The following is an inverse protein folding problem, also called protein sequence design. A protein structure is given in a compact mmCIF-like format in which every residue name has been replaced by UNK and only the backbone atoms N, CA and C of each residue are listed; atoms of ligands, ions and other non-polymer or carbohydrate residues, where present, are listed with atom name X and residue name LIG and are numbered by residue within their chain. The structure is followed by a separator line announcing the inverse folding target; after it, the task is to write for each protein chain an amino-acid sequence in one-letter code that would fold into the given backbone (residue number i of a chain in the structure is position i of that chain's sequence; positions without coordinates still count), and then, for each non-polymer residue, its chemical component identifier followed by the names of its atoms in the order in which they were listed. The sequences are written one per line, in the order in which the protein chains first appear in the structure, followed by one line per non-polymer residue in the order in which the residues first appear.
data_IF_536641348768
#
_entry.id   IF_536641348768
#
_cell.length_a   1.000
_cell.length_b   1.000
_cell.length_c   1.000
_cell.angle_alpha   90.00
_cell.angle_beta   90.00
_cell.angle_gamma   90.00
#
_symmetry.space_group_name_H-M   'P 1'
#
loop_
_entity.id
_entity.type
_entity.pdbx_description
1 polymer ?
#
# COMPACT_ATOMS: atom_id res chain seq x y z
N UNK A 1 -9.18 -37.73 72.82
CA UNK A 1 -9.46 -38.75 72.29
C UNK A 1 -9.59 -38.72 70.46
N UNK A 2 -8.34 -39.18 69.86
CA UNK A 2 -8.67 -40.17 68.63
C UNK A 2 -8.83 -39.15 67.66
N UNK A 3 -7.58 -38.39 66.72
CA UNK A 3 -6.96 -39.30 65.63
C UNK A 3 -7.48 -39.57 64.46
N UNK A 4 -7.11 -38.96 63.51
CA UNK A 4 -7.09 -39.87 62.21
C UNK A 4 -6.62 -38.50 61.11
N UNK A 5 -5.06 -38.87 60.85
CA UNK A 5 -4.52 -38.62 59.81
C UNK A 5 -4.90 -39.13 58.47
N UNK A 6 -5.16 -38.40 57.27
CA UNK A 6 -5.07 -39.09 55.92
C UNK A 6 -3.96 -37.87 55.05
N UNK A 7 -3.04 -38.27 54.74
CA UNK A 7 -2.28 -38.51 53.42
C UNK A 7 -2.81 -38.65 52.52
N UNK A 8 -2.78 -36.95 51.36
CA UNK A 8 -3.19 -37.66 49.99
C UNK A 8 -1.96 -36.44 49.30
N UNK A 9 -0.96 -37.41 48.70
CA UNK A 9 0.40 -37.74 47.81
C UNK A 9 -0.70 -37.78 46.32
N UNK A 10 -0.49 -36.44 46.40
CA UNK A 10 -0.76 -36.16 44.42
C UNK A 10 0.25 -36.13 44.09
N UNK A 11 0.38 -37.05 43.00
CA UNK A 11 1.83 -36.83 42.19
C UNK A 11 1.52 -35.87 40.91
N UNK A 12 2.40 -34.54 40.98
CA UNK A 12 2.08 -34.12 40.28
C UNK A 12 3.31 -34.93 38.81
N UNK A 13 2.58 -35.05 37.94
CA UNK A 13 3.47 -35.62 36.50
C UNK A 13 4.06 -34.69 35.63
N UNK A 14 5.03 -34.50 35.69
CA UNK A 14 5.97 -33.76 35.29
C UNK A 14 5.59 -34.05 33.52
N UNK A 15 5.09 -32.99 32.62
CA UNK A 15 4.50 -33.46 31.42
C UNK A 15 5.53 -32.42 30.73
N UNK A 16 7.12 -33.04 30.85
CA UNK A 16 8.26 -32.95 29.94
C UNK A 16 7.45 -32.39 28.26
N UNK A 17 6.79 -31.71 27.80
CA UNK A 17 6.83 -31.29 26.44
C UNK A 17 8.23 -31.45 25.73
N UNK A 18 8.08 -31.94 24.76
CA UNK A 18 9.78 -32.12 24.28
C UNK A 18 10.09 -31.00 23.54
N UNK A 19 11.14 -30.21 23.95
CA UNK A 19 11.77 -29.17 23.56
C UNK A 19 12.17 -29.61 22.39
N UNK A 20 11.05 -29.23 21.25
CA UNK A 20 11.91 -30.06 19.55
C UNK A 20 13.03 -28.98 19.56
N UNK A 21 14.65 -29.49 19.17
CA UNK A 21 16.16 -28.75 18.49
C UNK A 21 15.78 -28.60 17.54
N UNK A 22 14.89 -27.40 17.05
CA UNK A 22 14.70 -26.81 15.91
C UNK A 22 16.14 -27.14 15.21
N UNK A 23 16.28 -27.50 13.70
CA UNK A 23 17.49 -27.69 12.97
C UNK A 23 17.98 -26.55 12.72
N UNK A 24 19.09 -26.24 12.06
CA UNK A 24 19.94 -24.57 11.65
C UNK A 24 18.81 -24.35 10.50
N UNK A 25 18.06 -25.09 9.47
CA UNK A 25 17.31 -24.67 8.50
C UNK A 25 16.08 -24.24 8.92
N UNK A 26 15.39 -24.99 10.22
CA UNK A 26 14.01 -24.52 10.75
C UNK A 26 14.22 -23.20 11.10
N UNK A 27 15.13 -22.68 11.73
CA UNK A 27 15.04 -21.08 11.66
C UNK A 27 14.84 -20.28 10.47
N UNK A 28 15.31 -21.00 9.37
CA UNK A 28 15.12 -20.36 8.17
C UNK A 28 13.28 -20.45 7.15
N UNK A 29 12.67 -19.60 8.44
CA UNK A 29 10.81 -19.62 8.55
C UNK A 29 10.59 -18.66 6.54
N UNK A 30 9.13 -19.51 6.36
CA UNK A 30 8.87 -18.88 4.56
C UNK A 30 8.00 -17.31 5.40
N UNK A 31 7.47 -16.89 4.35
CA UNK A 31 7.09 -15.32 4.24
C UNK A 31 5.88 -15.58 5.56
N UNK A 32 4.96 -16.96 5.33
CA UNK A 32 4.02 -17.15 6.37
C UNK A 32 4.43 -17.80 7.73
N UNK A 33 5.33 -17.89 7.71
CA UNK A 33 5.96 -18.82 9.55
C UNK A 33 6.39 -17.44 10.34
N UNK A 34 6.18 -18.09 11.62
CA UNK A 34 6.69 -17.09 12.71
C UNK A 34 8.31 -16.83 12.79
N UNK A 35 9.10 -15.78 12.99
CA UNK A 35 10.63 -15.45 12.66
C UNK A 35 10.50 -15.87 14.50
N UNK A 36 11.43 -16.95 14.74
CA UNK A 36 12.11 -17.39 16.32
C UNK A 36 12.78 -16.11 16.45
N UNK A 37 13.88 -15.18 15.53
CA UNK A 37 14.96 -15.06 16.50
C UNK A 37 15.09 -13.64 15.36
N UNK A 38 15.64 -12.28 15.98
CA UNK A 38 15.52 -11.47 15.21
C UNK A 38 16.71 -11.76 14.50
N UNK A 39 17.48 -11.81 14.39
CA UNK A 39 18.09 -11.67 13.15
C UNK A 39 19.14 -13.66 13.13
N UNK A 40 19.32 -14.07 11.75
CA UNK A 40 19.61 -13.20 10.63
C UNK A 40 18.51 -13.09 9.86
N UNK A 41 18.49 -11.76 8.99
CA UNK A 41 17.26 -11.33 8.01
C UNK A 41 16.86 -12.36 6.87
N UNK A 42 16.05 -12.89 7.01
CA UNK A 42 16.23 -14.10 5.15
C UNK A 42 15.43 -12.79 4.50
N UNK A 43 14.43 -11.74 4.50
CA UNK A 43 14.24 -11.33 3.93
C UNK A 43 14.39 -9.68 4.14
N UNK A 44 16.04 -8.86 3.98
CA UNK A 44 16.51 -7.81 4.63
C UNK A 44 16.01 -6.18 3.87
N UNK A 45 15.53 -6.66 2.23
CA UNK A 45 14.66 -6.26 1.51
C UNK A 45 13.10 -5.45 2.54
N UNK A 46 12.69 -6.10 3.11
CA UNK A 46 11.35 -5.86 3.70
C UNK A 46 12.31 -4.80 5.60
N UNK A 47 12.84 -4.82 5.67
CA UNK A 47 13.35 -4.38 6.71
C UNK A 47 13.82 -3.23 6.44
N UNK A 48 14.59 -3.05 5.05
CA UNK A 48 14.68 -1.73 4.24
C UNK A 48 13.65 -1.10 3.75
N UNK A 49 12.11 -1.51 3.53
CA UNK A 49 11.36 -0.85 3.16
C UNK A 49 10.69 -0.15 4.60
N UNK A 50 10.46 -1.11 5.63
CA UNK A 50 10.01 -0.14 6.97
C UNK A 50 10.87 1.05 6.92
N UNK A 51 12.04 0.89 6.95
CA UNK A 51 12.83 1.77 7.72
C UNK A 51 12.79 2.98 6.57
N UNK A 52 13.00 3.00 5.38
CA UNK A 52 12.55 3.84 4.83
C UNK A 52 11.41 4.69 4.76
N UNK A 53 10.27 3.99 4.72
CA UNK A 53 8.45 4.79 5.51
C UNK A 53 9.27 5.43 6.55
N UNK A 54 9.57 5.13 7.65
CA UNK A 54 9.97 5.69 8.92
C UNK A 54 10.80 7.31 8.01
N UNK A 55 11.62 7.12 7.53
CA UNK A 55 12.85 8.12 7.30
C UNK A 55 12.01 9.28 6.65
N UNK A 56 10.69 8.95 5.74
CA UNK A 56 9.69 9.58 4.93
C UNK A 56 8.74 9.98 5.79
N UNK A 57 8.80 10.19 7.13
CA UNK A 57 7.79 10.38 7.73
C UNK A 57 7.43 12.11 7.77
N UNK A 58 5.92 12.45 7.43
CA UNK A 58 5.26 13.45 7.66
C UNK A 58 4.14 13.08 8.57
N UNK A 59 3.21 14.43 8.90
CA UNK A 59 2.14 14.10 9.65
C UNK A 59 1.06 15.92 8.97
N UNK A 60 -0.18 15.15 8.97
CA UNK A 60 -0.91 16.12 8.78
C UNK A 60 -1.22 17.73 9.21
N UNK A 61 -0.33 18.16 9.84
CA UNK A 61 0.22 19.61 10.42
C UNK A 61 0.93 20.31 9.49
N UNK A 62 1.70 19.17 8.83
CA UNK A 62 2.71 20.19 8.09
C UNK A 62 2.64 20.77 6.80
N UNK A 63 1.29 20.31 6.18
CA UNK A 63 0.54 20.85 4.79
C UNK A 63 0.35 22.42 5.28
N UNK A 64 0.37 23.10 4.22
CA UNK A 64 0.01 25.01 4.21
C UNK A 64 -1.26 24.95 3.51
N UNK A 65 -2.42 24.60 4.30
CA UNK A 65 -3.86 24.69 3.50
C UNK A 65 -4.62 25.97 3.53
N UNK A 66 -3.92 26.97 4.44
CA UNK A 66 -4.27 28.42 4.25
C UNK A 66 -4.67 29.51 3.24
N UNK A 67 -3.54 28.72 2.20
CA UNK A 67 -3.85 29.58 0.75
C UNK A 67 -4.80 28.69 -0.39
N UNK A 68 -5.19 27.69 -0.04
CA UNK A 68 -5.90 26.17 -0.31
C UNK A 68 -7.37 27.23 -0.14
N UNK A 69 -7.46 27.61 1.20
CA UNK A 69 -8.46 28.16 1.84
C UNK A 69 -8.71 29.37 1.05
N UNK A 70 -8.11 30.49 1.14
CA UNK A 70 -8.30 31.52 0.16
C UNK A 70 -9.00 31.55 -0.64
N UNK A 71 -7.86 30.42 -1.69
CA UNK A 71 -8.50 30.16 -3.41
C UNK A 71 -10.09 29.18 -3.30
N UNK A 72 -10.15 28.62 -2.60
CA UNK A 72 -11.63 27.91 -2.60
C UNK A 72 -12.60 28.68 -2.27
N UNK A 73 -12.30 29.84 -1.35
CA UNK A 73 -13.58 31.62 -1.01
C UNK A 73 -13.44 32.19 -2.18
N UNK A 74 -12.16 32.66 -2.65
CA UNK A 74 -12.21 33.83 -3.08
C UNK A 74 -13.08 33.91 -4.75
N UNK A 75 -13.20 32.42 -5.22
CA UNK A 75 -13.52 32.17 -6.74
C UNK A 75 -12.49 31.95 -7.68
N UNK A 76 -11.40 32.18 -7.09
CA UNK A 76 -10.12 31.92 -8.53
C UNK A 76 -10.56 30.36 -8.90
N UNK A 77 -10.87 29.32 -8.06
CA UNK A 77 -11.53 28.06 -8.59
C UNK A 77 -12.94 28.31 -8.96
N UNK A 78 -13.18 27.81 -10.48
CA UNK A 78 -14.48 27.41 -10.94
C UNK A 78 -15.55 26.21 -10.24
N UNK A 79 -16.56 26.97 -10.52
CA UNK A 79 -17.28 25.74 -9.93
C UNK A 79 -17.51 24.49 -10.02
N UNK A 80 -17.03 24.73 -11.74
CA UNK A 80 -16.55 22.79 -11.71
C UNK A 80 -14.94 22.54 -11.64
N UNK A 81 -13.93 23.24 -11.58
CA UNK A 81 -13.13 23.11 -10.29
C UNK A 81 -13.05 22.33 -9.22
N UNK A 82 -14.27 23.62 -8.43
CA UNK A 82 -14.78 22.83 -6.98
C UNK A 82 -15.36 21.38 -7.04
N UNK A 83 -16.29 21.21 -7.80
CA UNK A 83 -16.97 19.83 -8.23
C UNK A 83 -15.63 18.81 -8.63
N UNK A 84 -15.01 18.88 -9.11
CA UNK A 84 -13.98 18.02 -9.71
C UNK A 84 -13.45 17.61 -8.33
N UNK A 85 -12.62 18.54 -7.70
CA UNK A 85 -12.18 18.19 -6.62
C UNK A 85 -12.92 17.44 -5.32
N UNK A 86 -13.83 18.27 -5.63
CA UNK A 86 -14.87 16.95 -4.24
C UNK A 86 -15.47 15.96 -4.54
N UNK A 87 -15.43 15.79 -6.15
CA UNK A 87 -16.21 14.18 -6.28
C UNK A 87 -15.18 12.90 -5.90
N UNK A 88 -13.29 14.13 -6.27
CA UNK A 88 -12.64 13.37 -6.28
C UNK A 88 -12.31 12.71 -4.57
N UNK A 89 -12.24 14.13 -3.88
CA UNK A 89 -11.91 13.59 -2.05
C UNK A 89 -13.10 13.02 -1.66
N UNK A 90 -14.51 12.86 -1.99
CA UNK A 90 -15.56 11.80 -1.64
C UNK A 90 -14.96 10.66 -1.55
N UNK A 91 -14.37 10.09 -2.36
CA UNK A 91 -14.20 8.85 -2.71
C UNK A 91 -13.22 8.52 -1.87
N UNK A 92 -11.80 9.40 -2.37
CA UNK A 92 -9.85 9.44 -1.91
C UNK A 92 -10.04 8.66 -0.66
N UNK A 93 -10.47 9.82 0.56
CA UNK A 93 -10.48 9.39 1.64
C UNK A 93 -10.98 7.72 2.25
N UNK A 94 -12.07 7.27 1.75
CA UNK A 94 -12.22 6.14 1.82
C UNK A 94 -11.74 5.10 1.10
N UNK A 95 -10.79 5.31 0.27
CA UNK A 95 -9.88 4.59 -0.35
C UNK A 95 -8.90 4.02 0.36
N UNK A 96 -8.05 5.20 1.27
CA UNK A 96 -7.39 4.66 2.33
C UNK A 96 -7.61 3.74 3.49
N UNK A 97 -8.83 3.85 4.03
CA UNK A 97 -9.49 3.22 4.81
C UNK A 97 -9.77 1.73 4.32
N UNK A 98 -10.05 1.55 3.10
CA UNK A 98 -9.93 0.79 3.18
C UNK A 98 -9.35 -0.32 2.81
N UNK A 99 -7.85 0.88 1.80
CA UNK A 99 -5.96 -0.03 2.21
C UNK A 99 -5.80 -0.23 3.18
N UNK A 100 -5.91 0.26 4.05
CA UNK A 100 -5.41 0.37 5.43
C UNK A 100 -6.03 -0.92 6.24
N UNK A 101 -7.01 -0.98 6.57
CA UNK A 101 -8.04 -2.23 6.47
C UNK A 101 -7.63 -3.66 5.92
N UNK A 102 -7.17 -3.36 4.90
CA UNK A 102 -6.62 -4.46 3.81
C UNK A 102 -5.56 -5.44 4.80
N UNK A 103 -4.37 -4.00 4.99
CA UNK A 103 -3.55 -4.21 5.47
C UNK A 103 -3.65 -5.21 7.00
N UNK A 104 -4.20 -4.55 7.84
CA UNK A 104 -4.68 -5.25 9.23
C UNK A 104 -5.34 -6.26 9.18
N UNK A 105 -6.81 -6.34 8.16
CA UNK A 105 -7.11 -7.87 8.41
C UNK A 105 -6.92 -8.91 7.60
N UNK A 106 -6.36 -8.53 6.03
CA UNK A 106 -5.82 -9.57 5.43
C UNK A 106 -4.43 -9.98 5.44
N UNK A 107 -3.96 -8.79 5.38
CA UNK A 107 -1.99 -9.14 4.91
C UNK A 107 -1.36 -8.96 6.06
N UNK A 108 -0.98 -8.60 7.00
CA UNK A 108 -0.06 -9.20 8.51
C UNK A 108 -0.91 -9.94 9.59
N UNK A 109 -1.83 -10.47 9.36
CA UNK A 109 -2.36 -11.94 10.05
C UNK A 109 -2.05 -13.46 9.49
N UNK A 110 -1.49 -12.80 7.78
CA UNK A 110 -1.22 -14.29 7.07
C UNK A 110 0.31 -14.23 6.91
N UNK A 111 1.08 -13.34 6.94
CA UNK A 111 2.97 -12.75 7.14
C UNK A 111 2.70 -12.69 8.50
N UNK A 112 3.49 -13.88 8.88
CA UNK A 112 4.21 -13.77 10.18
C UNK A 112 5.89 -13.68 10.41
N UNK A 113 6.42 -13.65 9.35
CA UNK A 113 8.25 -13.43 9.22
C UNK A 113 7.97 -12.00 9.82
N UNK A 114 9.02 -12.03 10.99
CA UNK A 114 9.31 -10.15 11.19
C UNK A 114 9.58 -9.10 10.42
N UNK A 115 10.42 -9.84 9.43
CA UNK A 115 10.75 -8.63 8.62
C UNK A 115 9.39 -8.04 8.06
N UNK A 116 8.88 -8.98 7.13
CA UNK A 116 7.66 -8.62 6.30
C UNK A 116 6.59 -8.02 7.38
N UNK A 117 6.76 -8.36 8.53
CA UNK A 117 5.50 -7.92 9.51
C UNK A 117 6.00 -6.46 9.97
N UNK A 118 7.06 -6.03 10.16
CA UNK A 118 7.93 -4.71 10.27
C UNK A 118 7.48 -3.71 8.54
N UNK A 119 7.52 -4.07 7.96
CA UNK A 119 7.37 -3.36 6.47
C UNK A 119 5.85 -3.40 6.28
N UNK A 120 4.50 -4.46 6.42
CA UNK A 120 3.25 -4.31 6.03
C UNK A 120 2.98 -3.65 7.27
N UNK A 121 3.00 -3.56 8.39
CA UNK A 121 2.65 -2.19 9.64
C UNK A 121 3.65 -1.26 9.43
N UNK A 122 4.34 -0.89 8.65
CA UNK A 122 5.23 0.25 8.74
C UNK A 122 3.93 1.75 7.31
N UNK A 123 3.87 0.33 6.23
CA UNK A 123 2.78 0.30 5.15
C UNK A 123 1.77 0.94 5.57
N UNK A 124 0.80 -0.11 7.03
CA UNK A 124 -0.21 -0.01 7.48
C UNK A 124 -0.48 1.43 8.29
N UNK A 125 0.45 1.79 8.74
CA UNK A 125 0.54 2.93 9.62
C UNK A 125 0.47 4.67 8.84
N UNK A 126 1.33 4.28 7.71
CA UNK A 126 0.69 5.32 6.77
C UNK A 126 -0.71 5.92 5.82
N UNK A 127 -1.12 5.03 5.42
CA UNK A 127 -2.81 5.39 5.49
C UNK A 127 -3.49 5.59 6.49
N UNK A 128 -3.43 5.56 7.86
CA UNK A 128 -3.82 6.35 8.91
C UNK A 128 -3.13 7.26 8.92
N UNK A 129 -1.95 7.84 8.47
CA UNK A 129 -1.82 9.40 7.98
C UNK A 129 -2.68 10.10 7.21
N UNK A 130 -2.06 9.21 5.68
CA UNK A 130 -3.07 9.62 4.69
C UNK A 130 -4.69 10.00 4.95
N UNK A 131 -5.53 9.17 5.65
CA UNK A 131 -6.63 9.41 6.24
C UNK A 131 -7.12 10.99 6.70
N UNK A 132 -6.20 10.89 7.51
CA UNK A 132 -5.98 11.84 8.79
C UNK A 132 -5.96 12.97 7.99
N UNK A 133 -5.21 13.28 7.10
CA UNK A 133 -4.37 14.68 6.05
C UNK A 133 -5.71 14.90 5.41
N UNK A 134 -6.58 13.82 4.55
CA UNK A 134 -7.30 14.07 3.62
C UNK A 134 -8.63 14.81 4.38
N UNK A 135 -9.04 14.12 5.45
CA UNK A 135 -10.13 14.87 6.59
C UNK A 135 -9.45 15.67 7.26
N UNK A 136 -8.50 16.25 7.07
CA UNK A 136 -7.94 17.52 7.81
C UNK A 136 -8.33 18.62 6.58
N UNK A 137 -7.94 17.81 5.22
CA UNK A 137 -8.28 18.59 3.95
C UNK A 137 -9.63 19.46 3.87
N UNK A 138 -10.60 18.31 3.74
CA UNK A 138 -12.15 18.50 3.86
C UNK A 138 -12.65 19.44 4.78
N UNK A 139 -12.29 19.27 5.83
CA UNK A 139 -12.48 20.17 7.14
C UNK A 139 -12.06 21.20 6.97
N UNK A 140 -11.07 21.46 6.76
CA UNK A 140 -10.63 23.15 6.32
C UNK A 140 -11.05 23.74 5.10
N UNK A 141 -11.43 23.15 4.06
CA UNK A 141 -12.34 23.60 2.90
C UNK A 141 -13.82 23.60 2.88
N UNK A 142 -14.12 23.17 4.46
CA UNK A 142 -15.79 23.33 4.69
C UNK A 142 -16.52 22.24 4.34
N UNK A 143 -15.85 21.01 3.78
CA UNK A 143 -16.62 20.29 2.94
C UNK A 143 -17.47 19.96 4.18
N UNK A 144 -18.91 19.50 3.91
CA UNK A 144 -19.88 19.03 5.18
C UNK A 144 -19.24 17.69 5.62
N UNK A 145 -19.54 17.39 6.69
CA UNK A 145 -19.51 15.24 7.44
C UNK A 145 -19.76 14.45 6.52
N UNK A 146 -21.72 15.02 6.46
CA UNK A 146 -22.11 14.08 5.35
C UNK A 146 -21.35 13.74 4.22
N UNK A 147 -20.60 14.19 3.15
CA UNK A 147 -20.02 13.66 2.13
C UNK A 147 -18.76 12.90 2.30
N UNK A 148 -18.55 12.64 3.64
CA UNK A 148 -17.94 11.58 3.89
C UNK A 148 -18.59 10.28 4.10
N UNK A 149 -19.49 9.99 3.83
CA UNK A 149 -20.73 9.11 3.21
C UNK A 149 -21.61 9.05 2.10
N UNK A 150 -21.00 10.06 1.02
CA UNK A 150 -22.01 10.71 0.16
C UNK A 150 -21.36 9.67 -1.16
N UNK A 151 -20.22 8.66 -0.55
CA UNK A 151 -19.87 7.97 -1.90
C UNK A 151 -20.26 6.99 -2.04
N UNK A 152 -21.31 6.35 -1.16
CA UNK A 152 -22.02 5.48 -1.18
C UNK A 152 -24.03 5.19 -1.69
N UNK A 153 -23.81 6.83 -2.30
CA UNK A 153 -25.34 7.22 -2.83
C UNK A 153 -24.47 7.13 -4.74
N UNK A 154 -23.34 6.72 -4.95
CA UNK A 154 -22.80 7.05 -6.27
C UNK A 154 -22.53 5.23 -6.38
N UNK A 155 -23.11 4.79 -7.18
CA UNK A 155 -22.79 3.15 -7.32
C UNK A 155 -21.56 3.08 -7.67
N UNK A 156 -20.90 3.93 -9.07
CA UNK A 156 -19.42 3.46 -9.20
C UNK A 156 -18.18 3.78 -8.05
N UNK A 157 -18.73 4.48 -7.33
CA UNK A 157 -17.70 4.59 -6.28
C UNK A 157 -17.82 3.65 -4.90
N UNK A 158 -19.26 3.20 -4.78
CA UNK A 158 -19.20 2.11 -4.22
C UNK A 158 -18.54 0.69 -4.55
N UNK A 159 -19.19 0.59 -5.67
CA UNK A 159 -18.65 -0.44 -6.33
C UNK A 159 -16.67 -1.02 -6.39
N UNK A 160 -16.13 0.20 -6.58
CA UNK A 160 -15.14 0.24 -6.77
C UNK A 160 -14.17 -0.20 -4.88
N UNK A 161 -15.03 0.26 -4.21
CA UNK A 161 -14.74 -0.01 -2.66
C UNK A 161 -14.86 -1.27 -2.44
N UNK A 162 -16.23 -1.69 -2.78
CA UNK A 162 -16.57 -3.44 -2.35
C UNK A 162 -15.35 -4.22 -3.42
N UNK A 163 -14.41 -3.81 -4.48
CA UNK A 163 -13.70 -4.13 -5.18
C UNK A 163 -12.32 -4.22 -4.56
N UNK A 164 -12.23 -2.98 -4.32
CA UNK A 164 -10.88 -2.94 -3.43
C UNK A 164 -10.90 -3.70 -1.70
N UNK A 165 -11.67 -3.94 -1.49
CA UNK A 165 -12.09 -5.30 -0.54
C UNK A 165 -12.44 -6.45 -0.53
N UNK A 166 -12.74 -6.84 -1.62
CA UNK A 166 -13.11 -8.22 -2.20
C UNK A 166 -11.69 -9.31 -1.72
N UNK A 167 -10.98 -9.50 -0.68
CA UNK A 167 -9.79 -10.24 -0.56
C UNK A 167 -10.00 -11.64 -0.26
N UNK A 168 -9.57 -12.54 -0.80
CA UNK A 168 -9.64 -14.23 -0.38
C UNK A 168 -8.08 -13.91 0.25
N UNK A 169 -7.82 -14.40 1.51
CA UNK A 169 -6.68 -15.09 1.99
C UNK A 169 -6.59 -16.27 2.17
N UNK A 170 -7.64 -17.13 1.99
CA UNK A 170 -7.78 -18.39 2.70
C UNK A 170 -7.07 -19.64 2.11
N UNK A 171 -7.01 -19.52 0.79
CA UNK A 171 -5.79 -20.55 0.04
C UNK A 171 -4.73 -19.70 -0.09
N UNK A 172 -3.70 -20.90 -0.72
CA UNK A 172 -2.20 -20.22 -0.99
C UNK A 172 -2.37 -19.22 -2.25
N UNK A 173 -3.02 -20.03 -3.47
CA UNK A 173 -3.65 -19.00 -4.40
C UNK A 173 -4.48 -17.65 -4.57
N UNK A 174 -5.32 -18.07 -3.29
CA UNK A 174 -5.76 -16.69 -2.66
C UNK A 174 -5.30 -15.53 -2.23
N UNK A 175 -4.09 -15.77 -1.70
CA UNK A 175 -3.55 -14.64 -0.21
C UNK A 175 -2.53 -14.63 -1.96
N UNK A 176 -1.93 -15.36 -2.78
CA UNK A 176 -1.11 -14.93 -4.34
C UNK A 176 -2.00 -13.72 -4.87
N UNK A 177 -3.24 -14.02 -4.85
CA UNK A 177 -4.06 -12.88 -5.60
C UNK A 177 -4.20 -11.45 -5.02
N UNK A 178 -4.12 -11.82 -3.55
CA UNK A 178 -4.72 -10.68 -2.75
C UNK A 178 -3.37 -10.25 -2.73
N UNK A 179 -1.81 -10.48 -2.84
CA UNK A 179 -1.09 -9.34 -3.15
C UNK A 179 -0.91 -8.55 -3.99
N UNK A 180 -1.22 -9.49 -5.43
CA UNK A 180 -1.56 -8.75 -6.62
C UNK A 180 -2.45 -7.43 -6.64
N UNK A 181 -3.60 -7.49 -6.09
CA UNK A 181 -4.97 -6.85 -5.69
C UNK A 181 -4.08 -5.14 -5.00
N UNK A 182 -3.28 -5.73 -4.21
CA UNK A 182 -2.88 -4.84 -3.23
C UNK A 182 -1.45 -3.98 -4.02
N UNK A 183 -1.01 -4.55 -4.76
CA UNK A 183 -0.25 -3.42 -5.91
C UNK A 183 -0.97 -3.17 -6.99
N UNK A 184 -2.60 -3.32 -7.25
CA UNK A 184 -2.97 -2.63 -8.42
C UNK A 184 -3.56 -1.57 -7.59
N UNK A 185 -4.32 -2.00 -6.32
CA UNK A 185 -5.41 -0.95 -5.38
C UNK A 185 -4.22 0.32 -4.88
N UNK A 186 -2.96 -0.11 -4.93
CA UNK A 186 -2.07 1.20 -4.16
C UNK A 186 -0.97 1.68 -5.52
N UNK A 187 -1.19 0.76 -6.52
CA UNK A 187 -0.26 1.56 -7.74
C UNK A 187 -0.97 1.82 -8.87
N UNK A 188 -2.32 1.70 -8.50
CA UNK A 188 -3.09 2.09 -9.88
C UNK A 188 -4.38 2.53 -9.48
N UNK A 189 -4.95 2.01 -8.45
CA UNK A 189 -6.62 2.84 -8.41
C UNK A 189 -6.45 4.24 -7.45
N UNK A 190 -5.45 4.18 -7.14
CA UNK A 190 -5.27 5.20 -6.10
C UNK A 190 -4.97 6.35 -7.32
N UNK A 191 -3.64 6.38 -8.11
CA UNK A 191 -2.81 7.18 -9.27
C UNK A 191 -3.31 7.68 -10.03
N UNK A 192 -5.28 7.32 -10.17
CA UNK A 192 -6.00 8.11 -10.52
C UNK A 192 -6.69 9.27 -10.21
N UNK A 193 -6.57 9.21 -8.83
CA UNK A 193 -6.92 10.57 -8.03
C UNK A 193 -5.72 11.52 -7.84
N UNK A 194 -4.42 10.65 -7.83
CA UNK A 194 -3.34 11.84 -7.56
C UNK A 194 -3.46 12.24 -8.94
N UNK A 195 -3.24 12.04 -9.93
CA UNK A 195 -3.48 12.63 -11.20
C UNK A 195 -4.07 13.88 -11.23
N UNK A 196 -5.36 13.66 -11.16
CA UNK A 196 -6.79 14.17 -11.42
C UNK A 196 -6.31 15.90 -10.15
N UNK A 197 -6.05 15.44 -8.86
CA UNK A 197 -5.60 16.55 -7.65
C UNK A 197 -3.73 17.37 -8.14
N UNK A 198 -2.71 16.45 -8.67
CA UNK A 198 -1.89 17.11 -9.02
C UNK A 198 -1.99 18.55 -10.55
N UNK A 199 -2.75 18.24 -10.72
CA UNK A 199 -3.26 19.05 -12.22
C UNK A 199 -3.15 20.01 -11.86
N UNK A 200 -3.96 20.49 -10.80
CA UNK A 200 -3.88 21.64 -10.20
C UNK A 200 -2.66 22.48 -9.60
N UNK A 201 -1.52 21.77 -9.57
CA UNK A 201 0.02 22.99 -9.35
C UNK A 201 0.35 23.34 -10.41
N UNK A 202 0.42 22.88 -11.23
CA UNK A 202 0.52 23.11 -12.97
C UNK A 202 -0.18 24.36 -13.19
N UNK A 203 -0.84 25.12 -12.10
CA UNK A 203 -1.73 26.22 -12.56
C UNK A 203 -1.23 27.49 -11.05
N UNK A 204 -0.44 26.80 -10.38
CA UNK A 204 -0.90 27.33 -8.93
C UNK A 204 -1.30 27.90 -7.80
N UNK A 205 -3.00 26.24 -8.58
CA UNK A 205 -4.26 25.98 -7.53
C UNK A 205 -3.82 25.06 -6.72
N UNK A 206 -4.39 25.38 -5.53
CA UNK A 206 -4.36 24.00 -4.45
C UNK A 206 -3.24 23.41 -3.79
N UNK A 207 -2.35 24.48 -3.69
CA UNK A 207 -0.78 24.12 -3.46
C UNK A 207 -0.54 22.96 -2.04
N UNK A 208 -1.64 23.49 -1.15
CA UNK A 208 -1.14 22.32 0.34
C UNK A 208 -2.20 20.95 0.27
N UNK A 209 -3.10 21.11 -0.85
CA UNK A 209 -3.48 19.88 -1.03
C UNK A 209 -2.71 19.34 -1.83
N UNK A 210 -1.78 19.77 -3.00
CA UNK A 210 -0.82 19.21 -4.16
C UNK A 210 0.47 18.31 -3.13
N UNK A 211 0.58 19.41 -2.24
CA UNK A 211 1.53 18.49 -1.01
C UNK A 211 1.35 17.65 -0.51
N UNK A 212 0.13 17.69 -0.22
CA UNK A 212 -0.30 15.90 1.16
C UNK A 212 0.01 15.24 -0.33
N UNK A 213 -0.94 15.62 -1.47
CA UNK A 213 -0.98 14.37 -2.46
C UNK A 213 0.63 13.40 -3.00
N UNK A 214 1.25 14.91 -3.16
CA UNK A 214 2.78 14.49 -3.01
C UNK A 214 3.74 13.29 -2.74
N UNK A 215 3.39 13.38 -1.06
CA UNK A 215 3.64 13.04 -0.08
C UNK A 215 2.93 11.54 -0.05
N UNK A 216 1.79 11.31 -0.34
CA UNK A 216 1.39 9.90 -0.24
C UNK A 216 1.74 9.30 -1.60
N UNK A 217 1.80 10.33 -3.08
CA UNK A 217 2.58 9.43 -3.77
C UNK A 217 3.55 8.65 -3.91
N UNK A 218 4.58 9.38 -2.78
CA UNK A 218 5.67 8.50 -2.43
C UNK A 218 5.58 7.77 -1.65
N UNK A 219 4.72 7.33 -0.88
CA UNK A 219 4.40 6.47 0.19
C UNK A 219 3.79 5.71 -0.76
N UNK A 220 2.57 5.56 -1.47
CA UNK A 220 1.95 4.48 -2.49
C UNK A 220 3.12 3.75 -3.13
N UNK A 221 4.11 4.81 -3.94
CA UNK A 221 4.83 3.83 -4.59
C UNK A 221 6.18 3.54 -3.95
N UNK A 222 6.64 2.95 -2.73
CA UNK A 222 7.32 2.47 -1.39
C UNK A 222 6.31 1.53 -1.31
N UNK A 223 5.06 1.34 -1.16
CA UNK A 223 4.21 0.65 -0.61
C UNK A 223 4.06 -0.66 -2.10
N UNK A 224 3.96 -0.21 -2.91
CA UNK A 224 3.50 -0.78 -4.71
C UNK A 224 4.71 -1.32 -4.99
N UNK A 225 5.79 -1.09 -4.41
CA UNK A 225 7.79 -1.58 -4.78
C UNK A 225 7.58 -2.77 -3.61
N UNK A 226 7.52 -2.39 -2.53
CA UNK A 226 7.47 -3.57 -1.30
C UNK A 226 6.54 -4.53 -1.60
N UNK A 227 4.83 -4.54 -2.17
CA UNK A 227 4.19 -5.54 -2.12
C UNK A 227 4.74 -6.22 -3.58
N UNK A 228 5.26 -5.52 -4.61
CA UNK A 228 5.36 -6.50 -6.00
C UNK A 228 6.71 -7.50 -5.46
N UNK A 229 7.66 -7.01 -4.60
CA UNK A 229 9.20 -7.85 -4.23
C UNK A 229 8.42 -9.09 -3.39
N UNK A 230 7.31 -8.26 -2.39
CA UNK A 230 6.47 -9.89 -1.70
C UNK A 230 5.89 -10.55 -2.69
N UNK A 231 5.12 -10.13 -3.71
CA UNK A 231 4.14 -11.05 -4.84
C UNK A 231 5.37 -12.08 -5.26
N UNK A 232 6.52 -11.44 -5.79
CA UNK A 232 7.44 -12.17 -6.54
C UNK A 232 8.10 -13.60 -5.30
N UNK A 233 8.27 -13.00 -4.10
CA UNK A 233 8.90 -13.97 -3.17
C UNK A 233 7.92 -14.90 -2.76
N UNK A 234 6.97 -14.58 -2.72
CA UNK A 234 5.57 -15.35 -2.67
C UNK A 234 5.27 -16.64 -3.64
N UNK A 235 5.37 -16.12 -5.04
CA UNK A 235 5.48 -16.78 -6.30
C UNK A 235 6.60 -18.00 -6.55
N UNK A 236 7.76 -17.41 -6.12
CA UNK A 236 9.01 -18.17 -5.30
C UNK A 236 9.37 -19.32 -4.79
N UNK A 237 8.37 -19.35 -3.25
CA UNK A 237 8.28 -20.10 -2.85
C UNK A 237 6.94 -21.13 -2.81
N UNK A 238 5.81 -20.35 -3.43
CA UNK A 238 4.84 -21.29 -4.05
C UNK A 238 4.70 -21.15 -5.85
N UNK A 239 5.84 -22.30 -6.44
CA UNK A 239 5.76 -21.95 -7.93
C UNK A 239 4.54 -23.03 -8.28
N UNK A 240 4.08 -23.91 -8.24
CA UNK A 240 2.70 -24.10 -8.25
C UNK A 240 1.44 -23.55 -8.76
N UNK A 241 1.50 -22.60 -7.74
CA UNK A 241 0.80 -21.84 -7.82
C UNK A 241 0.73 -20.87 -9.65
N UNK A 242 1.94 -20.39 -9.78
CA UNK A 242 1.89 -19.72 -10.93
C UNK A 242 1.34 -20.19 -12.22
N UNK A 243 0.79 -20.92 -12.47
CA UNK A 243 0.03 -21.68 -13.80
C UNK A 243 -0.92 -20.39 -14.67
N UNK A 244 -1.38 -21.10 -15.73
CA UNK A 244 -2.16 -19.80 -16.61
C UNK A 244 -3.27 -19.42 -16.08
N UNK A 245 -4.29 -20.02 -15.47
CA UNK A 245 -5.36 -20.48 -14.76
C UNK A 245 -5.23 -18.57 -13.46
N UNK A 246 -4.05 -18.81 -12.31
CA UNK A 246 -3.67 -18.07 -11.63
C UNK A 246 -3.26 -16.42 -12.52
N UNK A 247 -2.61 -16.79 -13.55
CA UNK A 247 -2.14 -15.43 -14.68
C UNK A 247 -3.46 -14.13 -14.98
N UNK A 248 -4.49 -15.35 -15.54
CA UNK A 248 -5.45 -15.01 -16.06
C UNK A 248 -6.78 -14.05 -15.02
N UNK A 249 -6.64 -14.91 -13.91
CA UNK A 249 -7.78 -14.15 -12.90
C UNK A 249 -7.22 -12.92 -12.27
N UNK A 250 -5.31 -13.02 -12.68
CA UNK A 250 -4.79 -11.45 -12.52
C UNK A 250 -5.32 -10.62 -13.37
N UNK A 251 -4.60 -11.45 -14.53
CA UNK A 251 -5.21 -10.29 -15.72
C UNK A 251 -6.86 -9.48 -15.44
N UNK A 252 -7.90 -10.22 -15.16
CA UNK A 252 -9.23 -10.23 -15.12
C UNK A 252 -9.23 -8.90 -14.14
N UNK A 253 -8.42 -9.45 -12.98
CA UNK A 253 -8.66 -8.08 -12.00
C UNK A 253 -8.32 -6.91 -12.50
N UNK A 254 -7.11 -6.60 -13.13
CA UNK A 254 -6.79 -5.93 -13.35
C UNK A 254 -7.84 -4.99 -15.04
N UNK A 255 -8.24 -5.63 -15.33
CA UNK A 255 -9.60 -4.95 -16.41
C UNK A 255 -10.65 -4.88 -15.83
N UNK A 256 -11.25 -5.10 -14.86
CA UNK A 256 -12.22 -5.17 -13.95
C UNK A 256 -11.69 -3.69 -12.91
N UNK A 257 -10.44 -3.56 -12.36
CA UNK A 257 -10.10 -2.75 -12.28
C UNK A 257 -9.99 -1.19 -12.72
N UNK A 258 -9.26 -1.01 -13.88
CA UNK A 258 -9.60 -0.01 -14.99
C UNK A 258 -10.90 0.06 -15.47
N UNK A 259 -11.83 -0.89 -15.62
CA UNK A 259 -13.37 -0.24 -15.61
C UNK A 259 -13.94 0.25 -15.03
N UNK A 260 -13.85 0.02 -13.57
CA UNK A 260 -13.76 0.57 -12.61
C UNK A 260 -13.20 2.11 -12.10
N UNK A 261 -12.22 2.55 -12.33
CA UNK A 261 -11.31 3.55 -12.83
C UNK A 261 -11.96 4.28 -13.46
N UNK A 262 -12.36 3.86 -14.76
CA UNK A 262 -12.95 4.58 -15.60
C UNK A 262 -14.49 5.62 -15.84
N UNK A 263 -15.12 4.74 -14.91
CA UNK A 263 -16.43 4.91 -14.48
C UNK A 263 -16.29 6.11 -13.32
N UNK A 264 -15.38 5.80 -12.07
CA UNK A 264 -15.15 6.88 -11.14
C UNK A 264 -14.54 8.36 -11.80
N UNK A 265 -13.76 8.20 -12.80
CA UNK A 265 -13.33 9.38 -13.35
C UNK A 265 -14.32 10.41 -14.28
N UNK A 266 -15.59 9.51 -15.25
CA UNK A 266 -16.41 10.02 -15.67
C UNK A 266 -17.12 10.88 -14.83
N UNK A 267 -17.41 10.23 -13.27
CA UNK A 267 -17.94 11.17 -12.35
C UNK A 267 -17.49 12.43 -11.71
N UNK A 268 -15.93 11.63 -12.08
CA UNK A 268 -15.28 13.48 -11.63
C UNK A 268 -15.06 14.30 -12.58
N UNK A 269 -15.35 13.71 -13.67
CA UNK A 269 -15.64 15.09 -15.33
C UNK A 269 -16.69 15.48 -15.78
N UNK A 270 -17.62 15.13 -14.60
CA UNK A 270 -19.52 14.81 -14.87
C UNK A 270 -19.48 16.63 -15.27
N UNK A 271 -19.12 17.69 -14.74
CA UNK A 271 -18.88 18.87 -15.47
C UNK A 271 -18.18 19.33 -16.87
N UNK A 272 -17.31 18.35 -17.21
CA UNK A 272 -16.29 18.51 -18.19
C UNK A 272 -15.32 18.63 -17.80
N UNK A 273 -13.99 18.59 -19.09
CA UNK A 273 -12.82 18.87 -18.71
C UNK A 273 -12.12 19.94 -17.85
N UNK A 274 -11.09 20.02 -16.82
CA UNK A 274 -10.71 20.85 -16.24
C UNK A 274 -9.60 21.53 -16.65
N UNK A 275 -8.44 22.66 -16.44
CA UNK A 275 -7.77 23.28 -17.35
C UNK A 275 -6.61 22.46 -17.55
N UNK A 276 -6.19 21.64 -18.57
CA UNK A 276 -5.13 20.92 -18.94
C UNK A 276 -5.36 19.48 -18.90
N UNK A 277 -6.34 19.01 -18.38
CA UNK A 277 -6.93 17.76 -17.68
C UNK A 277 -7.88 17.01 -18.47
N UNK A 278 -8.42 16.21 -19.20
CA UNK A 278 -9.54 15.82 -19.72
C UNK A 278 -9.87 14.16 -18.96
N UNK A 279 -11.47 13.47 -18.60
CA UNK A 279 -11.19 12.36 -18.71
C UNK A 279 -10.86 11.59 -19.44
N UNK A 280 -10.05 11.35 -20.97
CA UNK A 280 -9.92 10.29 -21.34
C UNK A 280 -8.24 10.91 -21.14
N UNK A 281 -7.43 12.00 -21.04
CA UNK A 281 -6.43 11.94 -19.96
C UNK A 281 -6.15 10.84 -19.02
N UNK A 282 -7.05 10.92 -18.08
CA UNK A 282 -6.82 9.79 -17.09
C UNK A 282 -6.98 8.82 -17.04
N UNK A 283 -7.53 8.56 -18.26
CA UNK A 283 -8.12 7.02 -18.42
C UNK A 283 -7.04 6.38 -18.94
N UNK A 284 -6.58 7.12 -20.31
CA UNK A 284 -5.32 6.61 -20.68
C UNK A 284 -4.02 6.52 -19.86
N UNK A 285 -3.78 7.07 -18.94
CA UNK A 285 -2.85 7.39 -17.87
C UNK A 285 -2.95 5.75 -16.96
N UNK A 286 -3.92 5.50 -16.60
CA UNK A 286 -4.54 4.27 -15.91
C UNK A 286 -4.49 2.87 -16.18
N UNK A 287 -4.25 2.77 -18.05
CA UNK A 287 -4.12 1.92 -19.19
C UNK A 287 -2.40 1.83 -18.91
N UNK A 288 -1.84 2.69 -18.77
CA UNK A 288 -0.29 2.96 -19.09
C UNK A 288 0.19 2.50 -17.73
N UNK A 289 -0.44 2.81 -16.16
CA UNK A 289 0.20 2.53 -15.16
C UNK A 289 -0.24 1.03 -15.12
N UNK A 290 -1.50 0.78 -15.52
CA UNK A 290 -1.55 -1.03 -14.89
C UNK A 290 -0.88 -1.84 -15.46
N UNK A 291 -0.24 -1.44 -16.75
CA UNK A 291 0.25 -2.04 -17.76
C UNK A 291 2.27 -2.23 -16.76
N UNK A 292 2.11 -1.26 -16.06
CA UNK A 292 2.80 -1.10 -15.52
C UNK A 292 3.17 -1.85 -14.19
N UNK A 293 2.24 -1.89 -13.44
CA UNK A 293 1.29 -2.85 -12.59
C UNK A 293 1.80 -4.42 -13.00
N UNK A 294 1.57 -4.91 -14.20
CA UNK A 294 1.60 -6.49 -14.46
C UNK A 294 2.72 -6.74 -15.14
N UNK A 295 3.48 -5.26 -15.81
CA UNK A 295 5.45 -5.90 -15.85
C UNK A 295 5.72 -6.61 -14.16
N UNK A 296 5.81 -5.26 -13.87
CA UNK A 296 6.34 -5.21 -12.01
C UNK A 296 5.62 -6.83 -11.70
N UNK A 297 4.82 -7.53 -11.86
CA UNK A 297 4.32 -8.62 -11.24
C UNK A 297 4.67 -9.74 -11.86
N UNK A 298 6.12 -9.27 -13.28
CA UNK A 298 6.27 -10.48 -13.89
C UNK A 298 5.41 -11.23 -15.33
N UNK A 299 3.99 -10.43 -15.34
CA UNK A 299 3.15 -10.47 -16.71
C UNK A 299 3.56 -9.50 -17.81
N UNK A 300 3.09 -9.84 -18.54
CA UNK A 300 3.26 -8.99 -19.91
C UNK A 300 2.02 -7.93 -19.75
N UNK A 301 2.41 -6.27 -20.65
CA UNK A 301 1.34 -5.78 -20.31
C UNK A 301 -0.10 -5.89 -21.28
N UNK A 302 -1.38 -5.27 -20.92
CA UNK A 302 -2.18 -6.07 -21.51
C UNK A 302 -3.54 -4.55 -21.84
N UNK A 303 -3.19 -3.88 -21.41
CA UNK A 303 -3.83 -2.33 -22.52
C UNK A 303 -2.69 -1.52 -23.08
N UNK A 304 -1.48 -2.39 -23.85
CA UNK A 304 -0.73 -1.72 -24.77
C UNK A 304 -0.37 -0.01 -25.19
N UNK A 305 -0.01 0.02 -23.53
CA UNK A 305 -0.06 1.98 -23.62
C UNK A 305 1.80 1.51 -23.26
N UNK A 306 2.57 2.35 -24.02
CA UNK A 306 3.86 2.32 -23.96
C UNK A 306 4.34 3.56 -23.22
N UNK A 307 3.48 4.55 -23.63
CA UNK A 307 4.37 5.78 -23.04
C UNK A 307 3.30 6.39 -22.33
N UNK A 308 4.22 7.38 -20.98
CA UNK A 308 3.20 8.08 -20.37
C UNK A 308 2.48 9.02 -20.73
N UNK A 309 1.07 9.26 -20.92
CA UNK A 309 0.48 10.54 -21.47
C UNK A 309 0.25 11.89 -21.07
N UNK A 310 0.78 11.69 -19.66
CA UNK A 310 1.05 12.87 -18.60
C UNK A 310 2.57 13.24 -18.72
N UNK A 311 3.15 13.26 -19.36
CA UNK A 311 4.58 13.85 -19.19
C UNK A 311 4.76 14.72 -18.08
N UNK A 312 3.46 15.45 -17.58
CA UNK A 312 4.03 17.03 -16.95
C UNK A 312 3.83 15.99 -15.35
N UNK A 313 3.68 14.69 -15.08
CA UNK A 313 3.48 14.04 -13.59
C UNK A 313 5.08 13.95 -13.64
N UNK A 314 6.09 13.86 -14.41
CA UNK A 314 7.14 13.41 -14.13
C UNK A 314 8.21 14.00 -13.24
N UNK A 315 7.39 16.14 -13.62
CA UNK A 315 8.30 17.09 -13.06
C UNK A 315 7.68 17.47 -11.70
N UNK A 316 6.43 17.12 -11.46
CA UNK A 316 5.82 17.13 -10.54
C UNK A 316 5.98 16.21 -9.23
N UNK A 317 6.25 14.91 -9.38
CA UNK A 317 7.06 14.03 -8.17
C UNK A 317 7.61 13.82 -8.00
N UNK A 318 9.23 14.76 -8.80
CA UNK A 318 10.50 14.46 -8.88
C UNK A 318 10.87 13.41 -9.66
N UNK A 319 11.42 13.86 -10.63
CA UNK A 319 12.38 12.84 -11.54
C UNK A 319 13.02 11.33 -11.43
N UNK A 320 13.53 11.76 -10.38
CA UNK A 320 14.22 9.87 -9.44
C UNK A 320 12.80 9.32 -8.59
N UNK A 321 12.13 9.78 -8.11
CA UNK A 321 11.32 8.84 -7.40
C UNK A 321 10.18 7.97 -8.65
N UNK A 322 9.23 9.00 -9.51
CA UNK A 322 9.14 7.99 -10.70
C UNK A 322 9.97 7.72 -11.66
N UNK A 323 10.93 7.69 -12.36
CA UNK A 323 11.94 6.83 -12.73
C UNK A 323 12.07 6.03 -11.90
N UNK A 324 12.60 5.03 -10.72
CA UNK A 324 12.17 4.24 -9.86
C UNK A 324 11.36 3.55 -10.10
N UNK A 325 9.95 4.04 -10.05
CA UNK A 325 8.75 3.77 -9.89
C UNK A 325 7.96 3.03 -11.68
N UNK A 326 8.80 3.89 -12.78
CA UNK A 326 8.02 3.60 -13.80
C UNK A 326 9.19 2.82 -14.54
N UNK A 327 10.34 2.71 -14.54
CA UNK A 327 11.67 2.43 -15.26
C UNK A 327 11.96 0.84 -14.54
N UNK A 328 11.32 0.78 -13.30
CA UNK A 328 12.00 -0.26 -12.57
C UNK A 328 12.00 -1.49 -12.75
N UNK A 329 13.25 -2.50 -13.50
CA UNK A 329 13.70 -3.37 -13.47
C UNK A 329 14.10 -2.99 -12.13
N UNK A 330 13.81 -4.13 -11.24
CA UNK A 330 14.45 -3.42 -9.68
C UNK A 330 16.16 -4.33 -10.32
N UNK A 331 16.82 -3.42 -10.71
CA UNK A 331 17.86 -3.69 -10.53
C UNK A 331 18.45 -3.81 -8.95
N UNK A 332 19.37 -4.97 -8.36
CA UNK A 332 19.88 -4.82 -6.97
C UNK A 332 19.87 -3.39 -6.52
N UNK A 333 19.58 -2.98 -5.55
CA UNK A 333 20.11 -2.30 -4.82
C UNK A 333 21.27 -2.98 -3.93
N UNK A 334 22.54 -2.55 -4.48
CA UNK A 334 23.65 -3.11 -3.86
C UNK A 334 23.78 -2.27 -2.82
N UNK A 335 23.21 -2.98 -1.57
CA UNK A 335 23.40 -2.90 -0.30
C UNK A 335 25.15 -2.42 0.09
N UNK A 336 24.98 -0.99 0.04
CA UNK A 336 25.57 -0.30 0.46
C UNK A 336 25.99 -0.52 2.14
N UNK A 337 26.56 -1.37 2.61
CA UNK A 337 26.17 -2.48 3.70
C UNK A 337 26.57 -1.12 4.79
N UNK A 338 25.89 -0.74 6.01
CA UNK A 338 26.53 -0.29 7.11
C UNK A 338 27.93 -1.35 7.21
N UNK A 339 28.94 -1.30 6.67
CA UNK A 339 30.11 -1.24 6.99
C UNK A 339 31.12 -0.88 8.66
N UNK A 340 30.20 -1.43 9.21
CA UNK A 340 30.69 -1.38 11.18
C UNK A 340 31.05 -2.45 11.71
N UNK A 341 32.44 -1.93 11.78
CA UNK A 341 32.98 -3.44 13.08
C UNK A 341 32.32 -3.20 14.53
N UNK A 342 31.03 -3.61 14.60
CA UNK A 342 30.21 -3.46 15.70
C UNK A 342 30.65 -4.06 17.39
N UNK A 343 32.39 -4.55 16.98
CA UNK A 343 33.33 -4.69 18.29
C UNK A 343 32.79 -5.80 19.40
N UNK A 344 31.57 -6.87 18.72
CA UNK A 344 31.09 -7.77 19.88
C UNK A 344 32.12 -9.06 19.17
N UNK A 345 32.98 -9.31 21.21
CA UNK A 345 33.82 -10.41 21.12
C UNK A 345 32.78 -11.66 20.82
N UNK A 346 33.21 -12.33 20.10
CA UNK A 346 32.78 -13.95 19.95
C UNK A 346 33.04 -14.80 21.16
N UNK A 347 33.40 -14.13 22.36
CA UNK A 347 33.41 -15.47 22.99
C UNK A 347 32.38 -16.20 23.88
N UNK A 348 32.35 -17.13 23.12
CA UNK A 348 31.22 -18.34 23.85
C UNK A 348 31.82 -18.81 25.03
N UNK A 349 31.28 -17.57 25.78
CA UNK A 349 31.12 -18.46 27.28
C UNK A 349 29.68 -19.13 27.50
N UNK A 350 29.75 -20.91 27.24
CA UNK A 350 28.94 -21.52 27.54
C UNK A 350 28.38 -21.37 29.41
N UNK A 351 27.11 -21.07 29.53
CA UNK A 351 26.44 -21.19 30.98
C UNK A 351 26.33 -22.34 31.20
N UNK A 352 26.82 -23.20 31.97
CA UNK A 352 26.59 -24.18 32.33
C UNK A 352 26.11 -24.08 33.93
N UNK A 353 24.64 -24.72 34.12
CA UNK A 353 23.94 -24.67 35.39
C UNK A 353 22.79 -25.19 35.06
#
# INVERSE_FOLDING_TARGET
MTCFSCFFLSSWGTSSTPFFSLTREELFMSLTSHSLVYKPFKYPWAVEYAVQSEKAHWGEWEAKLQDDVAQWQSGKLTDKEKNHITQILRLFTQSDVAVGTNYLEYYIPKFKNNEIRAMLTSFANREFVHQRSYALLNDTLGVPEEEYSAFLDYKQMKEKIDFMTDIDTQSVTGLGKAIARSVMNEGMSLFSAFVMLLNYQRYGKMKGMCEIVEWSVRDETMHCEGMVKLFREYCKEHPRIVNDEFKKEIYQMFRDGVALEDAVVDTAFEMGAVEGLSADDVKQYIRYIADRRLIQLGLKGNFKVKENPLEWLDWIVGGDTLKNFFEGVVTDYNASGMVGDWGWSTTKERIVA
#
